data_IF_145945775034
#
_entry.id   IF_145945775034
#
_cell.length_a   1.000
_cell.length_b   1.000
_cell.length_c   1.000
_cell.angle_alpha   90.00
_cell.angle_beta   90.00
_cell.angle_gamma   90.00
#
_symmetry.space_group_name_H-M   'P 1'
#
loop_
_entity.id
_entity.type
_entity.pdbx_description
1 polymer ?
#
# COMPACT_ATOMS: atom_id res chain seq x y z
N UNK A 1 14.20 3.14 26.00
CA UNK A 1 13.70 3.40 24.84
C UNK A 1 12.98 4.48 24.65
N UNK A 2 13.29 6.09 24.83
CA UNK A 2 12.32 6.94 24.57
C UNK A 2 11.68 7.04 22.91
N UNK A 3 10.71 7.10 22.75
CA UNK A 3 9.73 7.62 21.97
C UNK A 3 9.91 8.86 21.20
N UNK A 4 10.45 9.32 19.92
CA UNK A 4 10.69 10.87 19.23
C UNK A 4 9.29 11.63 19.46
N UNK A 5 9.36 12.76 20.04
CA UNK A 5 8.65 13.50 19.70
C UNK A 5 7.62 13.90 18.51
N UNK A 6 6.37 14.46 18.59
CA UNK A 6 6.07 14.86 17.56
C UNK A 6 6.72 15.75 16.66
N UNK A 7 6.82 17.12 16.91
CA UNK A 7 7.81 17.61 16.14
C UNK A 7 9.32 17.36 16.17
N UNK A 8 9.54 16.03 16.16
CA UNK A 8 11.30 15.72 16.13
C UNK A 8 10.43 14.60 14.69
N UNK A 9 9.58 14.52 14.64
CA UNK A 9 9.19 13.32 13.61
C UNK A 9 8.73 14.20 12.27
N UNK A 10 8.22 15.68 12.77
CA UNK A 10 7.92 16.31 11.46
C UNK A 10 9.34 17.38 10.89
N UNK A 11 10.52 17.22 11.75
CA UNK A 11 11.89 17.76 10.71
C UNK A 11 12.36 16.48 10.07
N UNK A 12 11.67 14.96 10.22
CA UNK A 12 12.41 13.80 9.62
C UNK A 12 11.57 13.72 8.12
N UNK A 13 10.23 13.88 8.02
CA UNK A 13 9.58 13.68 6.87
C UNK A 13 9.67 14.80 5.35
N UNK A 14 10.96 15.37 5.82
CA UNK A 14 11.35 16.70 4.84
C UNK A 14 12.10 16.41 3.74
N UNK A 15 13.18 15.44 3.88
CA UNK A 15 13.65 15.09 3.30
C UNK A 15 14.70 13.40 3.18
N UNK A 16 13.70 12.68 4.29
CA UNK A 16 13.81 11.26 4.25
C UNK A 16 13.14 10.80 2.75
N UNK A 17 14.83 9.59 2.30
CA UNK A 17 13.82 8.28 1.34
C UNK A 17 13.57 7.69 1.80
N UNK A 18 11.79 7.37 1.56
CA UNK A 18 11.58 6.01 1.61
C UNK A 18 12.08 4.52 2.68
N UNK A 19 12.98 4.71 1.67
CA UNK A 19 14.41 3.68 2.77
C UNK A 19 14.83 3.57 4.32
N UNK A 20 15.08 4.71 4.18
CA UNK A 20 15.05 5.11 5.76
C UNK A 20 14.10 4.70 7.31
N UNK A 21 13.01 4.80 6.54
CA UNK A 21 11.57 4.56 7.45
C UNK A 21 11.40 3.27 7.74
N UNK A 22 11.37 2.50 9.23
CA UNK A 22 11.91 1.33 9.43
C UNK A 22 10.21 0.34 9.11
N UNK A 23 10.84 -0.72 8.71
CA UNK A 23 10.17 -1.81 8.22
C UNK A 23 9.58 -2.49 9.59
N UNK A 24 8.10 -1.97 10.06
CA UNK A 24 7.44 -2.56 11.10
C UNK A 24 6.51 -3.79 10.99
N UNK A 25 6.80 -4.05 9.94
CA UNK A 25 5.64 -5.38 9.03
C UNK A 25 6.50 -6.05 8.01
N UNK A 26 7.18 -6.87 7.88
CA UNK A 26 7.81 -7.67 7.38
C UNK A 26 6.66 -9.42 6.66
N UNK A 27 7.36 -9.83 5.17
CA UNK A 27 6.91 -11.49 4.50
C UNK A 27 7.66 -11.24 4.48
N UNK A 28 7.73 -13.16 4.26
CA UNK A 28 8.65 -13.69 3.53
C UNK A 28 8.06 -14.55 2.53
N UNK A 29 8.17 -14.23 1.02
CA UNK A 29 7.87 -14.54 0.35
C UNK A 29 7.81 -15.99 -0.04
N UNK A 30 6.15 -16.60 -0.86
CA UNK A 30 6.29 -18.11 -0.72
C UNK A 30 6.43 -18.76 -2.12
N UNK A 31 6.58 -19.57 -2.72
CA UNK A 31 6.39 -19.97 -4.18
C UNK A 31 4.98 -19.99 -4.61
N UNK A 32 5.14 -19.19 -5.67
CA UNK A 32 3.61 -19.14 -6.06
C UNK A 32 2.88 -17.73 -6.08
N UNK A 33 3.19 -16.64 -5.01
CA UNK A 33 2.78 -15.62 -4.32
C UNK A 33 3.21 -14.77 -5.20
N UNK A 34 2.20 -13.53 -5.20
CA UNK A 34 2.29 -12.74 -6.04
C UNK A 34 2.02 -11.25 -5.41
N UNK A 35 2.26 -10.09 -5.89
CA UNK A 35 2.21 -9.04 -4.78
C UNK A 35 0.81 -8.31 -4.90
N UNK A 36 -0.48 -8.76 -5.68
CA UNK A 36 -1.94 -8.84 -5.03
C UNK A 36 -2.21 -9.85 -4.16
N UNK A 37 -1.40 -10.81 -4.36
CA UNK A 37 -1.92 -12.53 -3.54
C UNK A 37 -1.48 -12.16 -2.04
N UNK A 38 -0.33 -11.53 -2.41
CA UNK A 38 0.17 -11.38 -0.53
C UNK A 38 -0.97 -10.14 -0.14
N UNK A 39 -1.25 -8.90 -0.73
CA UNK A 39 -1.52 -7.60 -0.39
C UNK A 39 -3.11 -8.18 -0.03
N UNK A 40 -3.95 -9.09 -0.77
CA UNK A 40 -4.74 -9.84 -0.13
C UNK A 40 -4.96 -10.19 0.99
N UNK A 41 -4.29 -11.28 1.17
CA UNK A 41 -4.07 -11.90 2.29
C UNK A 41 -3.09 -11.20 3.51
N UNK A 42 -2.81 -10.31 3.32
CA UNK A 42 -1.81 -9.79 4.59
C UNK A 42 -2.60 -8.33 4.72
N UNK A 43 -4.04 -7.85 4.39
CA UNK A 43 -4.34 -6.59 4.15
C UNK A 43 -3.52 -5.56 4.18
N UNK A 44 -2.90 -5.15 3.29
CA UNK A 44 -2.28 -4.01 2.62
C UNK A 44 -2.44 -4.08 1.59
N UNK A 45 -2.01 -2.00 0.93
CA UNK A 45 -2.68 -1.96 -0.82
C UNK A 45 -1.79 -2.89 -1.25
N UNK A 46 -1.44 -2.90 -2.61
CA UNK A 46 -0.61 -3.29 -3.76
C UNK A 46 0.44 -1.90 -3.76
N UNK A 47 0.09 -0.75 -4.01
CA UNK A 47 0.32 0.23 -3.83
C UNK A 47 1.54 0.00 -2.71
N UNK A 48 0.73 0.30 -1.56
CA UNK A 48 2.03 0.04 -0.51
C UNK A 48 3.25 -0.45 0.00
N UNK A 49 2.79 -1.83 -1.04
CA UNK A 49 3.38 -3.08 -0.64
C UNK A 49 5.00 -2.24 -2.14
N UNK A 50 4.55 -2.36 -2.92
CA UNK A 50 5.62 -1.56 -4.02
C UNK A 50 6.21 -0.30 -3.52
N UNK A 51 5.72 0.75 -3.00
CA UNK A 51 5.81 1.76 -2.58
C UNK A 51 7.42 1.79 -1.11
N UNK A 52 6.64 0.28 -0.69
CA UNK A 52 7.45 -0.01 0.66
C UNK A 52 9.00 -0.75 0.48
N UNK A 53 9.11 -1.50 -1.15
CA UNK A 53 9.68 -1.74 -1.51
C UNK A 53 10.84 -1.89 -2.68
N UNK A 54 11.60 -0.57 -2.52
CA UNK A 54 12.14 0.23 -3.62
C UNK A 54 13.01 -1.05 -4.66
N UNK A 55 12.79 -1.00 -5.78
CA UNK A 55 12.96 -1.93 -6.69
C UNK A 55 12.10 -3.38 -6.93
N UNK A 56 10.91 -3.52 -6.24
CA UNK A 56 9.79 -4.51 -6.83
C UNK A 56 8.53 -3.70 -7.56
N UNK A 57 8.57 -4.07 -9.09
CA UNK A 57 7.43 -3.90 -9.55
C UNK A 57 5.77 -3.98 -8.95
N UNK A 58 5.21 -3.08 -9.93
CA UNK A 58 3.97 -2.92 -9.31
C UNK A 58 3.54 -4.31 -9.69
N UNK A 59 3.74 -4.77 -10.15
CA UNK A 59 2.86 -6.42 -10.78
C UNK A 59 3.63 -7.94 -10.09
N UNK A 60 4.56 -7.12 -9.40
CA UNK A 60 5.08 -8.15 -8.40
C UNK A 60 5.87 -9.19 -9.17
N UNK A 61 6.21 -8.86 -10.38
CA UNK A 61 6.34 -9.92 -11.69
C UNK A 61 8.04 -10.25 -10.92
N UNK A 62 8.81 -9.57 -10.05
CA UNK A 62 10.37 -9.71 -9.82
C UNK A 62 10.65 -9.84 -8.19
N UNK A 63 9.25 -11.02 -7.50
CA UNK A 63 9.70 -11.06 -6.37
C UNK A 63 10.02 -12.61 -6.23
N UNK A 64 10.61 -13.53 -5.16
CA UNK A 64 11.17 -14.34 -5.52
C UNK A 64 11.39 -14.99 -3.61
N UNK A 65 10.97 -16.96 -4.10
CA UNK A 65 10.45 -17.58 -2.73
C UNK A 65 12.54 -17.29 -1.67
N UNK A 66 11.50 -16.90 -0.60
CA UNK A 66 12.55 -16.62 0.73
C UNK A 66 12.72 -15.17 0.89
N UNK A 67 12.47 -14.27 -0.51
CA UNK A 67 12.70 -12.99 -0.09
C UNK A 67 12.23 -12.12 0.69
N UNK A 68 12.62 -11.23 1.90
CA UNK A 68 11.93 -10.44 2.45
C UNK A 68 11.69 -9.36 2.09
N UNK A 69 10.40 -8.68 2.03
CA UNK A 69 9.96 -7.84 1.72
C UNK A 69 8.92 -6.82 2.76
N UNK A 70 9.30 -6.00 3.12
CA UNK A 70 7.92 -4.69 3.39
C UNK A 70 6.62 -4.92 3.55
N UNK A 71 5.81 -5.09 4.58
CA UNK A 71 4.76 -4.83 4.52
C UNK A 71 3.85 -3.57 4.79
N UNK A 72 4.88 -3.40 5.49
CA UNK A 72 4.49 -1.97 6.36
C UNK A 72 5.71 -1.20 6.76
N UNK A 73 6.11 0.25 6.48
CA UNK A 73 6.78 1.26 7.11
C UNK A 73 6.14 1.84 8.31
N UNK A 74 6.41 2.26 9.30
CA UNK A 74 6.18 3.13 10.17
C UNK A 74 5.13 4.15 10.29
N UNK A 75 5.58 4.91 8.82
CA UNK A 75 4.86 6.66 8.44
C UNK A 75 3.68 6.08 7.32
N UNK A 76 3.28 4.67 7.32
CA UNK A 76 2.26 4.23 5.89
C UNK A 76 1.24 3.94 7.35
N UNK A 77 -0.17 4.83 6.48
CA UNK A 77 -1.32 4.29 7.56
C UNK A 77 -2.19 3.89 6.95
N UNK A 78 -2.20 2.88 5.84
CA UNK A 78 -3.28 2.20 5.47
C UNK A 78 -3.83 1.07 6.28
N UNK A 79 -4.90 1.78 6.94
CA UNK A 79 -5.57 0.76 8.37
C UNK A 79 -6.50 -0.01 7.83
N UNK A 80 -7.39 -0.03 6.10
CA UNK A 80 -8.06 -0.84 5.88
C UNK A 80 -8.31 -0.80 4.02
N UNK A 81 -8.37 -2.02 3.46
CA UNK A 81 -7.91 -2.13 2.16
C UNK A 81 -9.41 -2.67 2.00
N UNK A 82 -9.55 -2.65 0.53
CA UNK A 82 -10.79 -2.99 -0.53
C UNK A 82 -10.21 -4.32 -1.30
N UNK A 83 -10.03 -5.26 -1.87
CA UNK A 83 -9.95 -6.40 -2.75
C UNK A 83 -10.60 -5.77 -3.98
N UNK A 84 -9.76 -5.64 -5.25
CA UNK A 84 -11.18 -5.37 -6.16
C UNK A 84 -11.89 -6.23 -7.17
N UNK A 85 -13.24 -6.45 -6.96
CA UNK A 85 -14.20 -7.48 -7.61
C UNK A 85 -14.40 -7.25 -8.60
N UNK A 86 -15.05 -8.15 -9.77
CA UNK A 86 -15.10 -7.95 -11.13
C UNK A 86 -16.48 -7.39 -11.30
N UNK A 87 -16.00 -6.12 -11.81
CA UNK A 87 -17.60 -5.28 -12.05
C UNK A 87 -17.55 -4.13 -11.07
N UNK A 88 -16.04 -3.48 -10.28
CA UNK A 88 -15.66 -2.87 -9.73
C UNK A 88 -15.58 -1.80 -10.30
N UNK A 89 -15.66 -0.42 -9.53
CA UNK A 89 -15.31 0.76 -10.53
C UNK A 89 -14.86 1.98 -9.12
N UNK A 90 -13.58 2.66 -9.40
CA UNK A 90 -13.51 3.89 -7.98
C UNK A 90 -14.67 4.41 -7.51
N UNK A 91 -15.85 4.73 -8.53
CA UNK A 91 -16.93 5.49 -7.79
C UNK A 91 -17.65 4.13 -6.67
N UNK A 92 -17.81 3.13 -7.15
CA UNK A 92 -18.47 2.02 -6.52
C UNK A 92 -17.83 1.41 -5.20
N UNK A 93 -16.66 1.63 -5.17
CA UNK A 93 -15.72 0.94 -4.02
C UNK A 93 -15.53 2.72 -3.14
N UNK A 94 -15.30 3.60 -3.69
CA UNK A 94 -15.27 5.01 -2.97
C UNK A 94 -16.26 5.17 -2.14
N UNK A 95 -17.85 4.69 -2.61
CA UNK A 95 -18.68 5.53 -2.16
C UNK A 95 -18.89 4.00 -1.22
N UNK A 96 -18.82 2.30 -1.15
CA UNK A 96 -18.67 1.80 -0.40
C UNK A 96 -18.12 1.88 0.91
N UNK A 97 -16.82 2.50 0.73
CA UNK A 97 -15.93 3.01 1.64
C UNK A 97 -16.16 4.54 2.68
N UNK A 98 -17.15 5.34 1.65
CA UNK A 98 -17.44 6.42 2.46
C UNK A 98 -16.74 7.40 2.23
N UNK A 99 -15.91 7.59 0.99
CA UNK A 99 -15.03 8.36 0.74
C UNK A 99 -15.46 9.04 -0.63
N UNK A 100 -14.63 9.94 -0.89
CA UNK A 100 -14.59 10.89 -2.30
C UNK A 100 -13.65 9.59 -3.62
N UNK A 101 -13.85 9.58 -4.69
CA UNK A 101 -13.14 9.07 -5.55
C UNK A 101 -11.57 9.88 -5.74
N UNK A 102 -11.73 10.71 -5.18
CA UNK A 102 -10.15 11.96 -5.47
C UNK A 102 -9.60 11.21 -4.10
N UNK A 103 -10.38 11.36 -3.02
CA UNK A 103 -9.66 10.47 -1.52
C UNK A 103 -8.86 8.75 -2.11
N UNK A 104 -9.69 8.48 -2.51
CA UNK A 104 -9.09 7.14 -2.82
C UNK A 104 -7.95 7.21 -3.84
N UNK A 105 -8.25 8.19 -5.15
CA UNK A 105 -6.89 8.08 -5.86
C UNK A 105 -5.54 8.81 -4.93
N UNK A 106 -5.77 9.66 -4.35
CA UNK A 106 -4.40 10.02 -3.08
C UNK A 106 -4.27 9.28 -2.24
N UNK A 107 -5.04 8.05 -1.90
CA UNK A 107 -4.66 7.07 -1.16
C UNK A 107 -3.64 6.04 -2.00
N UNK A 108 -4.00 5.81 -3.21
CA UNK A 108 -3.71 4.83 -3.89
C UNK A 108 -3.07 5.60 -5.34
N UNK A 109 -1.83 6.19 -5.29
CA UNK A 109 -1.06 6.90 -6.24
C UNK A 109 -0.60 6.71 -7.51
N UNK A 110 -0.90 5.01 -7.66
CA UNK A 110 -0.59 4.42 -8.83
C UNK A 110 -1.90 4.12 -9.77
N UNK A 111 -3.41 4.46 -9.22
CA UNK A 111 -4.27 4.82 -10.03
C UNK A 111 -4.36 6.29 -10.77
N UNK A 112 -4.93 6.46 -12.26
CA UNK A 112 -4.60 7.34 -12.73
C UNK A 112 -5.80 8.15 -12.38
N UNK A 113 -5.47 9.22 -12.61
CA UNK A 113 -6.59 10.62 -12.55
C UNK A 113 -7.97 10.24 -13.24
N UNK A 114 -8.04 9.45 -14.09
CA UNK A 114 -9.58 8.91 -14.40
C UNK A 114 -10.16 7.69 -13.29
N UNK A 115 -8.86 7.14 -12.66
CA UNK A 115 -9.34 5.74 -12.34
C UNK A 115 -9.89 4.83 -12.99
N UNK A 116 -9.39 5.07 -14.46
CA UNK A 116 -9.62 3.52 -15.53
C UNK A 116 -8.60 2.67 -15.19
N UNK A 117 -7.59 2.60 -14.88
CA UNK A 117 -6.33 1.30 -14.14
C UNK A 117 -6.82 0.20 -13.51
N UNK A 118 -7.81 0.39 -12.66
CA UNK A 118 -8.25 -0.47 -11.67
C UNK A 118 -8.58 -2.10 -12.35
N UNK A 119 -8.14 -3.13 -11.82
CA UNK A 119 -8.39 -4.52 -12.06
C UNK A 119 -9.05 -5.46 -10.85
N UNK A 120 -9.19 -6.42 -11.41
CA UNK A 120 -10.00 -7.62 -10.32
C UNK A 120 -8.66 -8.20 -9.81
N UNK A 121 -8.97 -7.86 -8.21
CA UNK A 121 -7.67 -8.81 -7.44
C UNK A 121 -6.57 -7.50 -7.02
N UNK A 122 -6.76 -6.60 -7.61
CA UNK A 122 -5.58 -5.13 -7.01
C UNK A 122 -6.17 -5.05 -5.17
N UNK A 123 -5.61 -4.49 -4.69
CA UNK A 123 -5.71 -4.24 -3.43
C UNK A 123 -5.35 -2.80 -3.10
N UNK A 124 -6.84 -2.00 -2.86
CA UNK A 124 -6.69 -0.30 -2.65
C UNK A 124 -6.71 0.14 -1.47
N UNK A 125 -6.11 0.71 -0.82
CA UNK A 125 -6.39 1.23 0.35
C UNK A 125 -7.96 2.90 0.35
N UNK A 126 -8.62 2.25 1.43
CA UNK A 126 -9.80 2.75 1.41
C UNK A 126 -9.67 3.59 2.51
N UNK A 127 -9.09 3.20 3.55
CA UNK A 127 -9.16 4.37 4.44
C UNK A 127 -7.07 4.48 5.33
N UNK A 128 -6.98 5.87 5.66
CA UNK A 128 -5.99 6.30 6.47
C UNK A 128 -6.27 6.67 7.41
N UNK A 129 -5.20 5.73 8.12
CA UNK A 129 -5.19 6.27 9.67
C UNK A 129 -3.90 7.36 9.77
N UNK A 130 -4.40 9.01 9.80
CA UNK A 130 -3.75 9.67 10.03
C UNK A 130 -2.86 9.62 11.21
#
# INVERSE_FOLDING_TARGET
MSTPTWNELVRYVGTVAQSQIPCVRSYTVQPGDTCDGISASEGVSTFQLSASNPGINNDGSNIFPSQVICLRRACLSCSTVHVVEPGDTCTSIASAAGISVPTLIASNPNLDSGCTNVYPGEVLCVESSL
#
